data_IF_170391485152
#
_entry.id   IF_170391485152
#
_cell.length_a   1.000
_cell.length_b   1.000
_cell.length_c   1.000
_cell.angle_alpha   90.00
_cell.angle_beta   90.00
_cell.angle_gamma   90.00
#
_symmetry.space_group_name_H-M   'P 1'
#
loop_
_entity.id
_entity.type
_entity.pdbx_description
1 polymer ?
#
# COMPACT_ATOMS: atom_id res chain seq x y z
N UNK A 1 -3.69 13.07 13.33
CA UNK A 1 -3.30 13.11 11.96
C UNK A 1 -4.31 12.78 11.15
N UNK A 2 -4.63 13.20 10.04
CA UNK A 2 -5.70 12.98 9.26
C UNK A 2 -5.08 11.55 8.55
N UNK A 3 -5.74 10.54 9.09
CA UNK A 3 -5.57 8.92 8.32
C UNK A 3 -6.30 8.81 7.31
N UNK A 4 -6.02 7.83 6.53
CA UNK A 4 -6.94 6.95 5.47
C UNK A 4 -7.93 6.72 6.01
N UNK A 5 -9.20 6.36 4.97
CA UNK A 5 -10.04 5.52 5.77
C UNK A 5 -9.76 4.15 4.65
N UNK A 6 -9.63 3.25 4.97
CA UNK A 6 -10.05 1.87 4.50
C UNK A 6 -11.08 1.08 4.30
N UNK A 7 -11.45 0.41 3.15
CA UNK A 7 -12.42 -0.35 3.37
C UNK A 7 -11.89 -2.18 3.72
N UNK A 8 -12.43 -2.56 4.28
CA UNK A 8 -11.79 -3.97 4.86
C UNK A 8 -12.97 -4.54 4.10
N UNK A 9 -13.00 -5.64 2.85
CA UNK A 9 -13.95 -6.66 2.52
C UNK A 9 -14.16 -8.18 3.40
N UNK A 10 -14.62 -8.44 4.35
CA UNK A 10 -14.72 -9.37 4.99
C UNK A 10 -15.66 -10.63 4.67
N UNK A 11 -15.81 -11.83 4.87
CA UNK A 11 -17.03 -12.59 4.58
C UNK A 11 -18.22 -11.92 5.28
N UNK A 12 -18.19 -11.29 6.59
CA UNK A 12 -19.36 -10.56 7.23
C UNK A 12 -20.30 -9.50 6.13
N UNK A 13 -19.53 -8.99 5.25
CA UNK A 13 -19.55 -7.76 4.68
C UNK A 13 -18.01 -7.13 4.29
N UNK A 14 -18.43 -5.68 4.25
CA UNK A 14 -17.33 -4.43 4.05
C UNK A 14 -17.41 -3.50 4.87
N UNK A 15 -16.56 -3.11 5.31
CA UNK A 15 -16.05 -2.27 6.84
C UNK A 15 -15.10 -1.35 6.42
N UNK A 16 -16.08 0.16 6.40
CA UNK A 16 -14.68 1.18 6.34
C UNK A 16 -14.50 1.85 7.86
N UNK A 17 -12.96 1.93 7.78
CA UNK A 17 -12.84 2.15 8.84
C UNK A 17 -11.62 3.16 8.84
N UNK A 18 -11.26 4.26 9.80
CA UNK A 18 -9.68 5.16 9.79
C UNK A 18 -8.81 4.19 10.10
N UNK A 19 -7.58 4.34 9.03
CA UNK A 19 -6.37 3.71 9.25
C UNK A 19 -4.95 5.06 9.68
N UNK A 20 -3.88 4.88 10.21
CA UNK A 20 -2.91 5.68 10.09
C UNK A 20 -1.76 5.57 8.94
N UNK A 21 -2.09 4.27 8.47
CA UNK A 21 -1.36 4.41 7.13
C UNK A 21 -1.97 2.54 6.22
N UNK A 22 -1.66 2.78 5.20
CA UNK A 22 -2.47 1.61 4.32
C UNK A 22 -1.03 1.28 3.22
N UNK A 23 -0.76 -0.26 3.83
CA UNK A 23 0.05 -0.96 2.86
C UNK A 23 -0.54 -1.77 1.46
N UNK A 24 -0.72 -1.86 0.60
CA UNK A 24 -1.40 -2.27 -0.83
C UNK A 24 -0.11 -3.64 -1.46
N UNK A 25 -0.80 -5.03 -0.98
CA UNK A 25 0.39 -6.11 -1.54
C UNK A 25 -0.56 -6.63 -2.30
N UNK A 26 -1.67 -6.45 -3.03
CA UNK A 26 -2.45 -7.73 -3.71
C UNK A 26 -2.00 -8.26 -4.58
N UNK A 27 -0.46 -8.22 -4.77
CA UNK A 27 0.21 -9.22 -6.10
C UNK A 27 -0.33 -8.44 -7.34
N UNK A 28 -0.03 -9.48 -8.76
CA UNK A 28 -0.54 -8.89 -9.67
C UNK A 28 -2.11 -8.60 -10.30
N UNK A 29 -2.69 -9.59 -9.82
CA UNK A 29 -4.10 -9.54 -9.46
C UNK A 29 -4.61 -7.69 -8.99
N UNK A 30 -4.10 -6.76 -8.48
CA UNK A 30 -4.06 -5.44 -8.08
C UNK A 30 -4.76 -4.63 -8.82
N UNK A 31 -6.03 -4.13 -8.43
CA UNK A 31 -6.73 -3.59 -9.12
C UNK A 31 -7.07 -2.24 -8.96
N UNK A 32 -5.68 -1.37 -8.65
CA UNK A 32 -5.32 -0.28 -8.31
C UNK A 32 -5.80 0.87 -8.75
N UNK A 33 -5.98 0.62 -10.52
CA UNK A 33 -6.98 1.61 -11.10
C UNK A 33 -8.05 1.42 -10.78
N UNK A 34 -8.87 0.27 -10.68
CA UNK A 34 -10.30 0.45 -10.63
C UNK A 34 -10.62 0.50 -8.78
N UNK A 35 -9.45 1.04 -7.98
CA UNK A 35 -9.70 1.67 -6.49
C UNK A 35 -9.14 3.65 -6.87
N UNK A 36 -8.93 3.66 -8.10
CA UNK A 36 -8.99 5.71 -7.67
C UNK A 36 -7.65 5.53 -8.23
N UNK A 37 -6.30 4.91 -7.79
CA UNK A 37 -4.96 4.67 -7.67
C UNK A 37 -4.08 4.98 -9.20
N UNK A 38 -3.39 6.17 -9.34
CA UNK A 38 -2.24 6.23 -9.94
C UNK A 38 -1.54 5.48 -9.53
N UNK A 39 -0.80 4.62 -10.52
CA UNK A 39 0.31 3.75 -10.08
C UNK A 39 1.65 4.65 -10.04
N UNK A 40 2.27 4.59 -9.30
CA UNK A 40 3.45 6.03 -9.48
C UNK A 40 4.19 5.32 -10.34
N UNK A 41 5.19 6.44 -10.72
CA UNK A 41 6.29 6.35 -11.88
C UNK A 41 7.53 5.57 -10.85
N UNK A 42 8.05 4.64 -12.14
CA UNK A 42 8.77 3.64 -11.85
C UNK A 42 9.54 3.37 -10.64
N UNK A 43 9.70 2.74 -9.90
CA UNK A 43 10.88 2.64 -8.39
C UNK A 43 10.05 3.54 -7.38
N UNK A 44 8.93 4.56 -6.98
CA UNK A 44 8.13 5.09 -6.60
C UNK A 44 7.03 3.81 -5.76
N UNK A 45 7.19 3.72 -4.59
CA UNK A 45 5.76 3.16 -3.90
C UNK A 45 4.86 3.44 -3.09
N UNK A 46 4.92 5.43 -3.39
CA UNK A 46 4.50 6.11 -2.82
C UNK A 46 2.74 6.06 -3.62
N UNK A 47 1.45 5.79 -3.04
CA UNK A 47 0.19 6.20 -3.80
C UNK A 47 -0.37 7.74 -3.59
N UNK A 48 0.01 7.85 -1.91
CA UNK A 48 -0.87 9.18 -1.46
C UNK A 48 0.19 9.27 -0.26
N UNK A 49 -0.24 10.10 0.71
CA UNK A 49 1.00 10.59 1.62
C UNK A 49 0.62 9.48 3.05
N UNK A 50 -0.25 8.81 2.51
CA UNK A 50 -0.51 7.59 3.70
C UNK A 50 -0.47 6.49 2.73
N UNK A 51 -0.27 5.79 1.50
CA UNK A 51 -0.96 4.88 1.10
C UNK A 51 0.48 4.13 0.22
N UNK A 52 0.67 3.26 0.48
CA UNK A 52 1.56 2.37 -0.41
C UNK A 52 1.81 1.54 -0.95
N UNK A 53 2.24 0.76 -2.22
CA UNK A 53 1.86 -0.33 -3.04
C UNK A 53 3.25 -0.95 -2.99
N UNK A 54 3.20 -2.14 -2.61
CA UNK A 54 4.43 -2.96 -2.77
C UNK A 54 4.47 -4.26 -3.19
N UNK A 55 5.55 -4.71 -3.73
CA UNK A 55 5.33 -5.86 -4.41
C UNK A 55 5.02 -6.13 -5.71
N UNK A 56 4.49 -7.12 -6.42
CA UNK A 56 3.67 -7.14 -8.07
C UNK A 56 2.50 -6.28 -7.99
N UNK A 57 2.19 -5.64 -6.98
CA UNK A 57 0.91 -4.41 -7.02
C UNK A 57 1.50 -3.34 -7.77
N UNK A 58 2.55 -2.87 -7.83
CA UNK A 58 3.41 -1.75 -8.25
C UNK A 58 4.01 -2.42 -9.77
N UNK A 59 3.59 -1.11 -10.83
CA UNK A 59 3.84 -1.12 -11.82
C UNK A 59 5.07 -1.31 -12.50
N UNK A 60 5.69 -2.28 -13.02
CA UNK A 60 7.06 -2.69 -13.51
C UNK A 60 7.96 -3.42 -12.29
N UNK A 61 6.93 -4.13 -11.48
CA UNK A 61 7.98 -5.22 -10.61
C UNK A 61 8.26 -6.10 -11.15
N UNK A 62 9.47 -7.11 -11.09
CA UNK A 62 10.07 -8.26 -11.76
C UNK A 62 9.38 -9.46 -11.03
N UNK A 63 8.65 -9.49 -10.06
CA UNK A 63 8.03 -10.85 -10.09
C UNK A 63 8.82 -11.84 -8.91
N UNK A 64 10.16 -11.27 -8.34
CA UNK A 64 11.06 -11.64 -7.79
C UNK A 64 10.48 -11.21 -6.04
N UNK A 65 10.74 -12.62 -4.88
CA UNK A 65 10.36 -12.19 -4.13
C UNK A 65 11.39 -11.17 -3.12
N UNK A 66 12.26 -11.44 -3.38
CA UNK A 66 13.71 -10.66 -2.73
C UNK A 66 13.15 -8.74 -3.12
N UNK A 67 12.88 -8.44 -4.29
CA UNK A 67 12.37 -7.72 -4.43
C UNK A 67 10.92 -6.67 -3.93
N UNK A 68 10.08 -7.52 -3.58
CA UNK A 68 8.86 -7.60 -2.95
C UNK A 68 9.35 -7.15 -1.71
N UNK A 69 10.31 -8.21 -1.19
CA UNK A 69 10.78 -7.74 0.27
C UNK A 69 11.54 -6.67 0.47
N UNK A 70 11.78 -6.43 -0.39
CA UNK A 70 12.53 -4.77 -0.02
C UNK A 70 11.87 -3.54 -0.27
N UNK A 71 11.01 -3.77 -1.17
CA UNK A 71 9.84 -2.93 -0.90
C UNK A 71 9.01 -2.55 0.11
N UNK A 72 8.99 -4.08 0.60
CA UNK A 72 7.63 -3.63 2.12
C UNK A 72 8.68 -3.26 2.77
N UNK A 73 10.12 -3.46 2.93
CA UNK A 73 11.00 -2.70 3.94
C UNK A 73 11.03 -1.63 4.06
N UNK A 74 11.13 -1.22 2.94
CA UNK A 74 11.56 0.33 2.28
C UNK A 74 10.21 1.12 2.52
N UNK A 75 8.90 0.65 2.19
CA UNK A 75 7.75 1.03 2.58
C UNK A 75 7.39 1.04 4.46
N UNK A 76 7.48 0.17 5.19
CA UNK A 76 7.62 -0.12 6.68
C UNK A 76 8.57 1.19 7.47
N UNK A 77 9.35 1.04 6.75
CA UNK A 77 10.38 2.62 7.32
C UNK A 77 10.21 3.78 7.05
N UNK A 78 9.09 4.03 6.13
CA UNK A 78 8.51 5.50 5.97
C UNK A 78 7.24 5.83 6.75
N UNK A 79 6.62 4.45 6.83
CA UNK A 79 5.33 4.07 8.27
C UNK A 79 6.17 4.51 9.48
N UNK A 80 7.03 3.83 9.73
CA UNK A 80 7.47 4.00 11.24
C UNK A 80 7.97 5.88 11.35
N UNK A 81 8.20 6.59 10.39
CA UNK A 81 8.89 7.86 10.62
C UNK A 81 7.21 8.74 10.54
N UNK A 82 6.18 8.13 10.42
CA UNK A 82 4.90 8.95 10.38
C UNK A 82 4.10 8.73 11.23
N UNK A 83 4.29 7.06 12.04
CA UNK A 83 3.02 6.81 12.92
C UNK A 83 3.94 7.18 14.58
N UNK A 84 3.85 7.92 15.39
CA UNK A 84 4.32 8.32 16.55
C UNK A 84 3.42 7.00 17.39
N UNK A 85 4.57 6.59 17.97
CA UNK A 85 4.02 5.19 18.99
C UNK A 85 3.94 5.62 20.27
N UNK A 86 3.45 6.52 20.74
CA UNK A 86 2.99 7.79 21.58
C UNK A 86 2.17 6.48 22.63
#
# INVERSE_FOLDING_TARGET
>A
GTGVCATLRTAAGAITEPFDAVLFCGGRTSRLPELGFTTPPHGNLRLSPRTWVIGDARLGSLGQACIAMGDGLLAAAEVVELIRWD
#
